data_IF_932496729092
#
_entry.id   IF_932496729092
#
_cell.length_a   1.000
_cell.length_b   1.000
_cell.length_c   1.000
_cell.angle_alpha   90.00
_cell.angle_beta   90.00
_cell.angle_gamma   90.00
#
_symmetry.space_group_name_H-M   'P 1'
#
loop_
_entity.id
_entity.type
_entity.pdbx_description
1 polymer ?
#
# COMPACT_ATOMS: atom_id res chain seq x y z
N UNK A 1 29.74 17.97 20.02
CA UNK A 1 28.81 17.00 19.80
C UNK A 1 28.42 15.55 19.69
N UNK A 2 28.76 14.71 19.66
CA UNK A 2 29.00 13.04 18.94
C UNK A 2 27.50 13.16 18.53
N UNK A 3 27.85 12.88 17.27
CA UNK A 3 26.52 12.93 16.37
C UNK A 3 25.92 11.34 16.74
N UNK A 4 24.41 11.64 16.74
CA UNK A 4 23.78 10.42 17.55
C UNK A 4 23.98 8.83 16.14
N UNK A 5 23.04 7.89 16.49
CA UNK A 5 23.62 6.90 16.44
C UNK A 5 22.97 6.67 14.82
N UNK A 6 24.11 6.03 14.03
CA UNK A 6 23.62 6.26 12.38
C UNK A 6 22.75 5.29 12.31
N UNK A 7 21.84 6.07 11.66
CA UNK A 7 20.72 5.55 10.94
C UNK A 7 21.01 5.02 9.00
N UNK A 8 20.72 4.01 8.49
CA UNK A 8 20.40 3.47 7.38
C UNK A 8 19.08 3.14 7.18
N UNK A 9 18.65 4.35 6.28
CA UNK A 9 16.88 4.39 5.90
C UNK A 9 16.77 3.15 4.52
N UNK A 10 15.96 2.35 4.77
CA UNK A 10 15.31 2.03 3.81
C UNK A 10 14.11 2.40 3.05
N UNK A 11 14.01 2.88 2.07
CA UNK A 11 12.29 3.92 2.12
C UNK A 11 12.02 3.77 0.62
N UNK A 12 10.79 3.62 0.41
CA UNK A 12 10.17 3.73 -1.14
C UNK A 12 8.73 4.59 -0.58
N UNK A 13 8.02 5.44 -2.18
CA UNK A 13 6.87 5.71 -1.44
C UNK A 13 6.65 7.03 -0.90
N UNK A 14 5.62 7.95 -0.64
CA UNK A 14 5.74 9.14 -0.23
C UNK A 14 5.37 8.85 1.32
N UNK A 15 4.90 7.76 2.06
CA UNK A 15 5.37 7.12 3.68
C UNK A 15 6.92 7.21 3.90
N UNK A 16 7.79 6.77 3.02
CA UNK A 16 9.43 6.45 2.65
C UNK A 16 9.78 8.34 2.82
N UNK A 17 9.01 8.89 2.17
CA UNK A 17 9.35 10.76 2.02
C UNK A 17 9.00 11.22 2.90
N UNK A 18 7.64 11.01 3.64
CA UNK A 18 7.06 11.30 5.11
C UNK A 18 8.37 11.11 6.31
N UNK A 19 8.83 9.61 6.61
CA UNK A 19 9.44 9.30 7.55
C UNK A 19 10.77 10.14 7.13
N UNK A 20 11.62 10.37 6.10
CA UNK A 20 12.77 10.50 6.42
C UNK A 20 12.86 11.88 6.58
N UNK A 21 11.51 12.67 5.48
CA UNK A 21 11.35 13.94 6.58
C UNK A 21 11.43 14.44 7.91
N UNK A 22 10.80 13.38 8.73
CA UNK A 22 10.93 13.81 9.97
C UNK A 22 12.46 13.26 10.66
N UNK A 23 12.91 13.01 10.17
CA UNK A 23 14.11 11.98 10.90
C UNK A 23 15.29 13.48 10.27
N UNK A 24 15.26 14.16 9.02
CA UNK A 24 15.97 15.13 8.76
C UNK A 24 15.43 16.36 9.30
N UNK A 25 14.30 16.81 9.71
CA UNK A 25 13.69 17.66 10.71
C UNK A 25 14.07 17.75 12.09
N UNK A 26 14.61 16.39 12.90
CA UNK A 26 14.92 16.59 14.04
C UNK A 26 16.29 16.36 13.83
N UNK A 27 16.75 16.10 12.89
CA UNK A 27 18.65 16.53 12.84
C UNK A 27 19.19 14.73 13.37
N UNK A 28 18.32 14.03 12.87
CA UNK A 28 18.75 12.98 13.59
C UNK A 28 19.78 12.15 12.07
N UNK A 29 20.79 11.43 12.63
CA UNK A 29 22.38 10.80 11.91
C UNK A 29 21.69 9.93 10.54
N UNK A 30 20.92 9.85 9.75
CA UNK A 30 20.81 9.40 8.47
C UNK A 30 21.94 9.54 7.29
N UNK A 31 22.74 7.97 7.62
CA UNK A 31 23.56 8.10 6.77
C UNK A 31 23.90 7.64 5.34
N UNK A 32 22.64 7.04 5.35
CA UNK A 32 22.47 6.92 3.82
C UNK A 32 20.76 6.26 3.61
N UNK A 33 20.55 6.64 2.29
CA UNK A 33 18.84 6.15 1.59
C UNK A 33 19.35 5.21 0.93
N UNK A 34 18.53 4.04 1.21
CA UNK A 34 18.61 2.29 0.26
C UNK A 34 17.33 2.46 -0.58
N UNK A 35 16.83 2.92 -1.53
CA UNK A 35 15.45 3.02 -2.06
C UNK A 35 15.58 2.20 -3.90
N UNK A 36 14.33 2.58 -4.15
CA UNK A 36 14.54 1.99 -5.48
C UNK A 36 14.52 2.81 -6.99
N UNK A 37 14.72 2.59 -7.57
CA UNK A 37 14.25 3.56 -8.78
C UNK A 37 12.99 3.09 -9.41
N UNK A 38 12.09 4.75 -10.02
CA UNK A 38 10.69 4.26 -10.33
C UNK A 38 10.42 3.60 -11.32
N UNK A 39 9.94 2.79 -10.95
CA UNK A 39 9.21 1.66 -12.76
C UNK A 39 8.47 2.11 -13.53
N UNK A 40 9.31 2.71 -14.34
CA UNK A 40 8.24 3.61 -15.94
C UNK A 40 7.30 2.65 -16.97
N UNK A 41 7.00 1.16 -15.87
CA UNK A 41 5.35 1.10 -16.09
C UNK A 41 4.31 1.53 -14.94
N UNK A 42 4.57 1.72 -14.26
CA UNK A 42 4.28 2.87 -12.68
C UNK A 42 3.59 3.76 -13.05
N UNK A 43 2.61 3.95 -12.89
CA UNK A 43 1.89 6.02 -12.34
C UNK A 43 2.55 6.11 -11.46
N UNK A 44 3.63 7.34 -11.50
CA UNK A 44 4.61 7.48 -9.72
C UNK A 44 3.20 8.97 -9.77
N UNK A 45 2.59 8.71 -8.79
CA UNK A 45 1.92 9.74 -8.09
C UNK A 45 1.96 10.20 -6.77
N UNK A 46 3.41 10.18 -6.60
CA UNK A 46 3.85 10.45 -5.03
C UNK A 46 5.01 11.32 -4.98
N UNK A 47 5.65 11.76 -3.94
CA UNK A 47 7.23 11.45 -3.88
C UNK A 47 7.75 10.69 -3.26
N UNK A 48 8.88 10.58 -3.38
CA UNK A 48 9.76 9.12 -2.96
C UNK A 48 10.97 10.13 -1.99
N UNK A 49 11.32 9.46 -0.89
CA UNK A 49 12.45 9.80 -0.44
C UNK A 49 13.90 10.32 -0.79
N UNK A 50 14.19 9.52 -2.05
CA UNK A 50 14.98 10.02 -2.46
C UNK A 50 15.39 11.96 -2.94
N UNK A 51 13.71 12.19 -3.02
CA UNK A 51 13.63 13.83 -2.97
C UNK A 51 14.45 14.77 -1.49
N UNK A 52 13.85 14.15 -0.34
CA UNK A 52 14.28 14.69 0.26
C UNK A 52 16.17 14.51 0.84
N UNK A 53 16.51 13.46 0.52
CA UNK A 53 18.02 12.50 0.43
C UNK A 53 18.59 13.63 -0.16
N UNK A 54 18.41 13.83 -1.34
CA UNK A 54 19.48 14.68 -2.11
C UNK A 54 19.18 16.21 -1.65
N UNK A 55 18.58 17.03 -0.87
CA UNK A 55 18.49 17.94 -0.89
C UNK A 55 19.42 18.11 0.59
N UNK A 56 19.60 17.01 1.26
CA UNK A 56 20.52 17.05 2.81
C UNK A 56 21.54 16.55 2.45
N UNK A 57 21.98 16.10 1.21
CA UNK A 57 23.02 15.63 1.02
C UNK A 57 23.78 14.21 1.41
N UNK A 58 22.25 13.76 1.51
CA UNK A 58 22.15 11.93 1.96
C UNK A 58 22.05 10.89 1.27
N UNK A 59 23.86 9.98 0.95
CA UNK A 59 23.68 9.23 0.05
C UNK A 59 23.04 8.56 -0.46
N UNK A 60 22.34 8.26 -1.73
CA UNK A 60 20.83 7.40 -2.08
C UNK A 60 21.64 6.01 -2.76
N UNK A 61 21.41 5.02 -2.56
CA UNK A 61 21.29 4.25 -3.51
C UNK A 61 20.40 2.95 -3.84
N UNK A 62 20.34 2.65 -5.20
CA UNK A 62 19.11 1.89 -5.94
C UNK A 62 19.41 0.27 -6.85
N UNK A 63 20.14 -0.38 -5.15
CA UNK A 63 20.80 -1.61 -5.55
C UNK A 63 19.58 -2.40 -5.99
N UNK A 64 19.84 -3.67 -7.15
CA UNK A 64 18.88 -4.26 -8.09
C UNK A 64 18.76 -5.26 -6.63
N UNK A 65 19.72 -5.61 -5.87
CA UNK A 65 19.48 -6.38 -4.57
C UNK A 65 20.45 -6.11 -3.81
N UNK A 66 20.26 -6.17 -2.20
CA UNK A 66 21.06 -5.41 -1.12
C UNK A 66 21.21 -7.10 -0.56
N UNK A 67 20.90 -8.05 -0.93
CA UNK A 67 21.05 -9.29 -0.10
C UNK A 67 22.47 -10.11 -0.80
N UNK A 68 23.22 -9.39 -1.82
CA UNK A 68 24.59 -9.84 -1.96
C UNK A 68 25.90 -9.66 -1.28
N UNK A 69 26.87 -10.19 -1.16
CA UNK A 69 27.93 -10.36 -0.26
C UNK A 69 28.41 -8.44 -0.06
N UNK A 70 28.78 -7.84 -1.24
CA UNK A 70 29.12 -6.41 -1.51
C UNK A 70 28.13 -5.40 -0.91
N UNK A 71 27.00 -5.82 -0.80
CA UNK A 71 25.68 -5.18 -0.51
C UNK A 71 26.24 -5.18 1.10
N UNK A 72 25.86 -6.26 1.37
CA UNK A 72 26.33 -6.32 2.69
C UNK A 72 27.83 -5.58 3.52
N UNK A 73 28.38 -6.31 3.01
CA UNK A 73 29.80 -5.30 3.53
C UNK A 73 29.22 -3.50 3.02
N UNK A 74 29.06 -2.89 2.22
CA UNK A 74 28.92 -1.79 1.74
C UNK A 74 28.01 -1.48 3.01
N UNK A 75 26.69 -2.04 3.30
CA UNK A 75 26.13 -1.47 4.95
C UNK A 75 26.63 -2.02 6.03
N UNK A 76 27.50 -2.98 6.58
CA UNK A 76 28.45 -2.76 7.52
C UNK A 76 29.30 -1.99 7.83
N UNK A 77 30.24 -1.06 6.59
CA UNK A 77 30.65 -0.37 6.65
C UNK A 77 30.25 0.95 6.71
N UNK A 78 29.01 1.30 6.67
CA UNK A 78 28.21 2.52 6.77
C UNK A 78 28.07 2.39 8.71
N UNK A 79 28.60 1.11 8.82
CA UNK A 79 28.21 1.28 10.83
C UNK A 79 27.02 1.76 11.30
N UNK A 80 25.85 1.21 11.04
CA UNK A 80 24.53 1.43 11.22
C UNK A 80 24.32 0.76 12.87
N UNK A 81 24.19 1.76 13.38
CA UNK A 81 23.79 1.71 14.94
C UNK A 81 22.08 1.49 14.76
N UNK A 82 21.17 1.62 13.80
CA UNK A 82 20.10 1.32 13.70
C UNK A 82 19.48 1.09 12.06
N UNK A 83 18.61 0.11 11.73
CA UNK A 83 18.03 0.31 10.90
C UNK A 83 16.59 0.47 10.41
N UNK A 84 15.92 1.38 9.86
CA UNK A 84 14.80 1.53 9.58
C UNK A 84 14.00 1.61 8.19
N UNK A 85 13.25 0.40 7.99
CA UNK A 85 12.77 0.13 6.20
C UNK A 85 11.04 1.13 6.68
N UNK A 86 10.92 1.48 5.26
CA UNK A 86 9.96 2.20 5.37
C UNK A 86 9.29 2.21 4.09
N UNK A 87 8.45 1.13 3.78
CA UNK A 87 7.53 0.38 2.40
C UNK A 87 8.85 0.53 1.31
N UNK A 88 9.96 -0.38 1.94
CA UNK A 88 11.20 -1.23 1.20
C UNK A 88 10.63 -2.06 0.29
N UNK A 89 10.55 -2.51 -1.51
CA UNK A 89 9.36 -3.02 -1.38
C UNK A 89 9.91 -4.70 -1.83
N UNK A 90 11.61 -4.53 -1.21
CA UNK A 90 12.40 -6.23 -1.22
C UNK A 90 12.47 -6.63 0.30
N UNK A 91 12.68 -7.83 0.17
CA UNK A 91 13.11 -8.31 1.57
C UNK A 91 14.44 -8.18 1.97
N UNK A 92 14.68 -7.62 3.18
CA UNK A 92 16.24 -7.43 3.60
C UNK A 92 16.92 -8.79 4.71
N UNK A 93 18.00 -9.45 4.23
CA UNK A 93 18.43 -10.35 4.66
C UNK A 93 18.55 -10.56 5.67
N UNK A 94 18.73 -11.54 6.77
CA UNK A 94 18.62 -12.03 8.55
C UNK A 94 20.34 -11.13 8.37
N UNK A 95 20.95 -11.58 7.85
CA UNK A 95 22.69 -11.21 8.24
C UNK A 95 22.75 -9.73 8.03
N UNK A 96 21.77 -9.20 6.91
CA UNK A 96 21.97 -7.15 7.12
C UNK A 96 21.03 -7.00 8.56
N UNK A 97 19.96 -7.60 8.68
CA UNK A 97 19.10 -7.55 9.80
C UNK A 97 19.96 -7.05 11.30
N UNK A 98 20.74 -7.88 11.46
CA UNK A 98 21.61 -8.14 12.67
C UNK A 98 23.02 -7.38 12.50
N UNK A 99 23.24 -6.32 11.67
CA UNK A 99 23.89 -5.40 11.37
C UNK A 99 23.65 -4.42 12.71
N UNK A 100 22.70 -3.33 12.83
CA UNK A 100 22.87 -2.65 14.03
C UNK A 100 22.28 -3.41 15.60
N UNK A 101 23.29 -2.27 15.99
CA UNK A 101 23.27 -3.01 18.05
C UNK A 101 21.52 -2.09 18.23
N UNK A 102 21.36 -1.37 17.50
CA UNK A 102 19.65 -0.61 18.05
C UNK A 102 18.57 -1.95 17.40
N UNK A 103 18.71 -2.46 16.57
CA UNK A 103 18.19 -3.46 16.05
C UNK A 103 17.55 -3.17 14.24
N UNK A 104 16.44 -3.40 13.56
CA UNK A 104 16.34 -3.15 12.52
C UNK A 104 14.51 -3.25 12.37
N UNK A 105 13.78 -2.44 12.41
CA UNK A 105 12.77 -2.14 11.93
C UNK A 105 12.02 -1.13 10.88
N UNK A 106 10.58 -2.01 10.93
CA UNK A 106 9.93 -1.31 9.92
C UNK A 106 8.59 -0.73 10.18
N UNK A 107 8.01 0.25 8.79
CA UNK A 107 6.83 0.49 9.38
C UNK A 107 6.26 -0.04 7.97
N UNK A 108 5.15 -0.49 8.41
CA UNK A 108 3.96 -1.44 7.52
C UNK A 108 2.70 -0.60 7.77
N UNK A 109 1.69 -0.88 6.16
CA UNK A 109 0.90 -0.35 6.16
C UNK A 109 -0.34 -0.37 6.46
N UNK A 110 -0.51 -1.15 7.92
CA UNK A 110 -1.70 -1.97 8.25
C UNK A 110 -1.51 -2.05 10.10
N UNK A 111 -2.69 -2.37 10.40
CA UNK A 111 -2.88 -2.78 12.10
C UNK A 111 -2.41 -4.24 12.10
N UNK A 112 -1.15 -4.16 12.19
CA UNK A 112 -0.60 -5.99 12.66
C UNK A 112 -1.22 -6.37 13.91
N UNK A 113 -1.36 -8.11 13.41
CA UNK A 113 -1.24 -8.76 12.40
C UNK A 113 -1.95 -8.60 11.43
N UNK A 114 -2.67 -7.88 11.19
CA UNK A 114 -3.65 -7.91 9.64
C UNK A 114 -2.94 -7.83 8.97
N UNK A 115 -3.17 -8.09 7.46
CA UNK A 115 -2.86 -7.45 6.39
C UNK A 115 -0.83 -8.02 6.20
N UNK A 116 -0.47 -8.67 6.77
CA UNK A 116 1.32 -8.85 6.92
C UNK A 116 1.35 -8.69 4.84
N UNK A 117 2.82 -8.37 4.38
CA UNK A 117 3.36 -8.57 3.08
C UNK A 117 2.91 -7.31 2.48
N UNK A 118 2.10 -7.72 0.94
CA UNK A 118 2.64 -6.72 0.15
C UNK A 118 1.15 -5.82 0.36
N UNK A 119 0.68 -4.66 -0.44
CA UNK A 119 -0.31 -3.88 -0.26
C UNK A 119 -1.49 -3.59 0.39
N UNK A 120 -0.88 -3.33 1.24
CA UNK A 120 -1.80 -3.68 2.92
C UNK A 120 -2.90 -3.22 3.03
N UNK A 121 -2.80 -1.51 2.28
CA UNK A 121 -3.79 -0.63 2.20
C UNK A 121 -4.84 -0.79 1.39
N UNK A 122 -4.19 -1.44 -0.05
CA UNK A 122 -5.50 -1.97 -1.07
C UNK A 122 -6.39 -3.26 -1.26
N UNK A 123 -5.32 -3.60 0.06
CA UNK A 123 -6.14 -4.94 0.50
C UNK A 123 -7.71 -5.02 1.74
N UNK A 124 -6.83 -3.64 2.96
CA UNK A 124 -7.71 -3.16 3.56
C UNK A 124 -9.44 -2.97 3.00
N UNK A 125 -8.87 -1.76 1.70
CA UNK A 125 -10.42 -1.33 0.75
C UNK A 125 -10.98 -2.45 0.44
N UNK A 126 -9.92 -3.45 -0.09
CA UNK A 126 -10.77 -4.42 -1.24
C UNK A 126 -11.90 -5.33 -0.32
N UNK A 127 -11.32 -5.45 0.87
CA UNK A 127 -12.34 -6.16 2.06
C UNK A 127 -13.09 -5.41 2.77
N UNK A 128 -13.39 -4.18 2.27
CA UNK A 128 -14.06 -3.64 2.94
C UNK A 128 -13.81 -2.67 4.54
N UNK A 129 -12.76 -2.57 4.90
CA UNK A 129 -12.41 -2.41 6.43
C UNK A 129 -12.69 -0.68 6.50
N UNK A 130 -13.20 -0.46 7.79
CA UNK A 130 -13.90 0.47 8.59
C UNK A 130 -12.38 1.29 8.76
N UNK A 131 -11.65 0.83 9.40
CA UNK A 131 -10.15 1.12 9.90
C UNK A 131 -9.05 0.80 9.31
N UNK A 132 -7.88 1.12 9.16
CA UNK A 132 -6.64 1.29 8.39
C UNK A 132 -6.01 1.83 9.46
N UNK A 133 -4.36 1.76 9.30
CA UNK A 133 -2.89 2.56 10.32
C UNK A 133 -1.83 1.87 9.45
N UNK A 134 -0.98 2.47 10.56
CA UNK A 134 0.36 1.99 10.69
C UNK A 134 1.16 1.53 11.55
N UNK A 135 1.91 0.40 11.44
CA UNK A 135 2.43 -0.43 12.75
C UNK A 135 4.02 -0.25 12.02
N UNK A 136 4.60 0.67 13.55
CA UNK A 136 6.02 0.01 13.71
C UNK A 136 6.69 -1.21 14.26
N UNK A 137 7.21 -1.94 13.87
CA UNK A 137 7.45 -3.02 14.25
C UNK A 137 8.75 -3.48 14.06
N UNK A 138 9.13 -4.67 15.07
CA UNK A 138 10.62 -5.23 14.91
C UNK A 138 10.85 -6.07 13.33
N UNK A 139 12.12 -5.93 12.55
CA UNK A 139 12.14 -6.91 11.26
C UNK A 139 12.59 -8.25 11.88
N UNK A 140 12.06 -9.10 11.46
CA UNK A 140 12.52 -10.61 11.60
C UNK A 140 12.73 -11.39 10.18
N UNK A 141 12.70 -12.53 10.28
CA UNK A 141 12.77 -13.53 9.44
C UNK A 141 11.45 -13.52 8.42
N UNK A 142 10.82 -13.69 8.81
CA UNK A 142 8.91 -13.58 8.35
C UNK A 142 8.95 -12.81 8.20
N UNK A 143 8.08 -12.14 6.65
CA UNK A 143 7.93 -10.86 6.42
C UNK A 143 6.64 -10.42 8.07
N UNK A 144 6.81 -9.25 8.21
CA UNK A 144 5.89 -8.17 9.38
C UNK A 144 5.56 -9.24 10.50
N UNK A 145 6.15 -10.49 10.75
CA UNK A 145 5.94 -10.99 11.83
C UNK A 145 6.60 -10.73 13.13
N UNK A 146 7.29 -9.49 13.12
CA UNK A 146 8.08 -9.41 14.08
C UNK A 146 7.63 -8.53 15.48
N UNK A 147 7.48 -8.07 16.91
CA UNK A 147 6.97 -7.96 17.28
C UNK A 147 6.82 -6.17 17.24
N UNK A 148 5.49 -5.80 17.80
CA UNK A 148 5.17 -4.33 17.71
C UNK A 148 5.55 -3.29 18.46
N UNK A 149 5.97 -2.23 18.39
CA UNK A 149 6.59 -1.11 19.11
C UNK A 149 5.35 -0.20 19.27
N UNK A 150 4.31 0.00 18.02
CA UNK A 150 3.65 1.55 17.91
C UNK A 150 3.00 1.04 16.88
N UNK A 151 1.21 1.62 16.96
CA UNK A 151 0.48 1.77 15.81
C UNK A 151 -0.29 3.14 16.21
N UNK A 152 -0.80 3.58 14.99
CA UNK A 152 -2.32 4.28 14.45
C UNK A 152 -3.14 4.17 13.98
N UNK A 153 -4.29 4.21 14.00
CA UNK A 153 -4.87 3.95 13.16
C UNK A 153 -5.98 5.32 12.67
N UNK A 154 -6.62 5.15 11.42
CA UNK A 154 -7.34 6.33 11.27
C UNK A 154 -8.71 5.51 10.08
N UNK A 155 -9.81 6.05 10.60
CA UNK A 155 -11.17 5.35 10.00
C UNK A 155 -11.62 5.57 8.51
N UNK A 156 -11.88 4.74 7.80
CA UNK A 156 -12.02 4.86 6.23
C UNK A 156 -13.74 5.12 6.49
N UNK A 157 -13.74 6.14 5.22
CA UNK A 157 -15.16 6.03 4.72
C UNK A 157 -15.74 5.42 3.99
N UNK A 158 -16.95 4.92 4.15
CA UNK A 158 -17.55 3.59 2.76
C UNK A 158 -17.29 4.04 1.34
N UNK A 159 -16.69 5.21 1.32
CA UNK A 159 -16.64 5.29 -0.72
C UNK A 159 -14.72 5.56 -0.73
N UNK A 160 -14.20 5.54 0.46
CA UNK A 160 -12.24 6.37 0.47
C UNK A 160 -11.72 5.26 -0.67
N UNK A 161 -11.12 5.69 -1.40
CA UNK A 161 -10.48 5.03 -2.37
C UNK A 161 -9.00 4.89 -2.54
N UNK A 162 -8.71 3.76 -2.79
CA UNK A 162 -7.31 3.43 -2.03
C UNK A 162 -6.60 4.33 -1.85
N UNK A 163 -6.32 5.85 -2.85
CA UNK A 163 -5.36 6.58 -3.13
C UNK A 163 -6.26 7.87 -1.75
N UNK A 164 -7.17 7.61 -1.23
CA UNK A 164 -7.36 8.42 -0.33
C UNK A 164 -7.51 7.95 0.88
N UNK A 165 -7.37 6.43 0.92
CA UNK A 165 -6.81 5.42 2.11
C UNK A 165 -5.23 5.71 2.45
N UNK A 166 -4.81 5.75 1.41
CA UNK A 166 -3.09 5.69 1.36
C UNK A 166 -2.53 7.44 2.49
N UNK A 167 -3.60 8.45 1.33
CA UNK A 167 -3.25 9.94 2.32
C UNK A 167 -3.57 10.01 3.71
N UNK A 168 -4.47 9.76 4.12
CA UNK A 168 -5.00 9.07 5.50
C UNK A 168 -4.01 8.30 6.25
N UNK A 169 -3.22 7.54 6.17
CA UNK A 169 -2.11 6.77 6.35
C UNK A 169 -0.78 7.72 6.73
N UNK A 170 -0.80 8.47 5.85
CA UNK A 170 0.41 9.72 5.77
C UNK A 170 0.63 9.89 7.05
N UNK A 171 0.09 10.79 7.92
CA UNK A 171 -0.09 11.51 9.54
C UNK A 171 0.31 10.51 10.35
N UNK A 172 -0.50 9.57 10.01
CA UNK A 172 -0.50 8.21 11.18
C UNK A 172 1.56 7.54 11.62
N UNK A 173 2.37 7.38 10.22
CA UNK A 173 2.97 7.27 10.12
C UNK A 173 3.99 8.18 10.64
N UNK A 174 3.62 9.37 10.51
CA UNK A 174 4.62 10.06 10.84
C UNK A 174 4.89 9.91 12.89
N UNK A 175 3.76 10.25 13.10
CA UNK A 175 2.93 10.53 14.64
C UNK A 175 3.64 9.37 15.38
N UNK A 176 3.65 7.82 14.48
CA UNK A 176 4.01 6.96 15.30
C UNK A 176 5.46 6.76 15.23
N UNK A 177 6.22 6.97 13.79
CA UNK A 177 7.82 7.19 13.73
C UNK A 177 8.21 8.57 15.15
N UNK A 178 7.44 9.48 15.04
CA UNK A 178 7.69 10.98 16.10
C UNK A 178 7.86 10.22 17.69
N UNK A 179 6.96 9.47 18.18
CA UNK A 179 6.77 8.72 19.23
C UNK A 179 8.01 8.25 19.40
N UNK A 180 8.19 7.40 18.72
CA UNK A 180 9.01 5.89 18.91
C UNK A 180 11.16 6.81 19.02
N UNK A 181 10.79 7.06 17.88
CA UNK A 181 12.30 7.22 16.96
C UNK A 181 13.69 7.62 18.33
N UNK A 182 13.09 8.30 19.57
CA UNK A 182 13.97 8.66 20.38
C UNK A 182 13.99 7.51 21.25
N UNK A 183 13.14 6.37 21.45
CA UNK A 183 13.08 4.99 22.07
C UNK A 183 14.18 3.84 21.76
N UNK A 184 14.24 3.79 20.05
CA UNK A 184 14.63 3.28 19.24
C UNK A 184 16.03 3.47 19.00
N UNK A 185 16.46 4.83 19.30
CA UNK A 185 17.60 5.57 19.13
C UNK A 185 18.13 5.07 20.68
N UNK A 186 17.58 5.27 22.04
CA UNK A 186 18.12 4.97 23.20
C UNK A 186 17.98 3.11 23.27
N UNK A 187 17.54 2.37 22.38
CA UNK A 187 17.57 0.82 22.62
C UNK A 187 16.47 0.74 23.73
N UNK A 188 15.58 1.61 24.25
CA UNK A 188 14.29 1.33 25.34
C UNK A 188 13.19 1.29 24.37
N UNK A 189 13.20 0.89 23.08
CA UNK A 189 11.84 1.07 23.09
C UNK A 189 10.81 -0.17 23.71
N UNK A 190 10.04 -0.57 24.11
CA UNK A 190 9.17 -1.53 24.16
C UNK A 190 8.52 -2.56 22.97
N UNK A 191 8.24 -3.63 23.20
CA UNK A 191 7.91 -4.48 21.99
C UNK A 191 6.46 -5.32 23.00
N UNK A 192 5.74 -5.27 21.66
CA UNK A 192 4.60 -6.65 22.01
C UNK A 192 4.63 -7.92 20.96
N UNK A 193 4.95 -8.89 21.35
CA UNK A 193 4.28 -10.16 20.11
C UNK A 193 3.48 -10.07 19.53
N UNK A 194 3.14 -10.20 18.13
CA UNK A 194 2.24 -10.12 17.78
C UNK A 194 0.98 -11.43 17.88
N UNK A 195 -0.77 -11.38 18.23
CA UNK A 195 -1.39 -12.51 18.47
C UNK A 195 -1.02 -13.13 16.42
N UNK A 196 -0.84 -14.39 16.90
CA UNK A 196 -0.51 -15.36 15.22
C UNK A 196 -2.29 -15.71 14.49
N UNK A 197 -2.82 -15.82 15.74
CA UNK A 197 -4.18 -16.02 15.76
C UNK A 197 -4.90 -15.73 14.77
N UNK A 198 -4.66 -14.11 14.66
CA UNK A 198 -5.36 -13.04 14.39
C UNK A 198 -4.28 -12.57 13.24
N UNK A 199 -3.33 -12.93 12.59
CA UNK A 199 -2.67 -12.89 11.38
C UNK A 199 -2.93 -12.94 10.05
N UNK A 200 -3.09 -12.28 8.98
CA UNK A 200 -3.34 -12.89 8.04
C UNK A 200 -2.46 -11.97 6.97
N UNK A 201 -1.68 -12.95 6.08
CA UNK A 201 -0.92 -12.41 5.15
C UNK A 201 -1.19 -12.46 3.48
N UNK A 202 -1.07 -11.38 2.83
CA UNK A 202 -1.14 -11.34 1.04
C UNK A 202 0.02 -10.28 0.31
N UNK A 203 -0.67 -11.33 -0.83
CA UNK A 203 0.85 -10.82 -2.03
C UNK A 203 0.79 -9.40 -2.38
N UNK A 204 1.45 -9.42 -3.63
CA UNK A 204 1.37 -8.20 -4.22
C UNK A 204 0.31 -8.29 -5.63
N UNK A 205 -0.49 -6.89 -5.80
CA UNK A 205 -2.03 -6.82 -7.03
C UNK A 205 -1.15 -6.57 -8.29
N UNK A 206 -2.06 -7.18 -8.93
CA UNK A 206 -1.75 -6.96 -10.67
C UNK A 206 -2.93 -6.03 -11.45
N UNK A 207 -2.17 -5.78 -12.45
CA UNK A 207 -3.73 -5.24 -13.22
C UNK A 207 -5.19 -5.93 -13.31
N UNK A 208 -4.66 -7.58 -13.77
CA UNK A 208 -5.32 -8.71 -14.11
C UNK A 208 -6.63 -8.50 -13.03
N UNK A 209 -5.99 -8.34 -11.39
CA UNK A 209 -6.14 -8.47 -10.41
C UNK A 209 -7.78 -7.66 -10.38
N UNK A 210 -7.78 -6.60 -11.21
CA UNK A 210 -8.66 -5.93 -11.41
C UNK A 210 -10.18 -6.18 -12.01
N UNK A 211 -10.15 -7.17 -12.68
CA UNK A 211 -11.25 -7.99 -13.08
C UNK A 211 -12.34 -8.29 -12.54
N UNK A 212 -13.28 -7.79 -13.07
CA UNK A 212 -14.53 -7.39 -12.27
C UNK A 212 -15.16 -9.02 -12.72
N UNK A 213 -16.19 -10.05 -11.21
CA UNK A 213 -16.80 -10.48 -10.87
C UNK A 213 -17.83 -10.25 -11.10
N UNK A 214 -18.86 -10.63 -11.52
CA UNK A 214 -20.47 -9.99 -11.40
C UNK A 214 -21.15 -10.98 -10.21
N UNK A 215 -20.97 -12.11 -10.06
CA UNK A 215 -21.62 -13.19 -9.31
C UNK A 215 -21.14 -12.82 -7.92
N UNK A 216 -20.60 -11.84 -8.05
CA UNK A 216 -19.68 -11.27 -6.10
C UNK A 216 -21.36 -10.51 -6.07
N UNK A 217 -21.05 -9.68 -4.65
CA UNK A 217 -22.00 -8.69 -4.67
C UNK A 217 -22.17 -7.42 -4.59
N UNK A 218 -22.90 -6.27 -4.62
CA UNK A 218 -22.42 -5.10 -5.18
C UNK A 218 -21.40 -4.42 -4.38
N UNK A 219 -21.35 -4.64 -3.09
CA UNK A 219 -20.70 -4.31 -2.03
C UNK A 219 -19.12 -5.00 -2.32
N UNK A 220 -18.73 -5.76 -2.66
CA UNK A 220 -17.69 -6.33 -3.03
C UNK A 220 -17.21 -5.88 -4.43
N UNK A 221 -17.79 -5.54 -5.40
CA UNK A 221 -17.58 -5.14 -6.56
C UNK A 221 -17.05 -3.57 -6.38
N UNK A 222 -17.86 -3.01 -5.73
CA UNK A 222 -17.71 -1.49 -5.63
C UNK A 222 -16.51 -1.45 -5.02
N UNK A 223 -15.95 -2.10 -3.62
CA UNK A 223 -14.75 -2.18 -2.87
C UNK A 223 -13.77 -2.43 -3.97
N UNK A 224 -13.78 -3.72 -4.86
CA UNK A 224 -12.83 -3.79 -6.28
C UNK A 224 -12.65 -2.30 -6.56
N UNK A 225 -13.66 -1.44 -7.41
CA UNK A 225 -13.40 -0.39 -8.02
C UNK A 225 -12.97 0.29 -7.13
N UNK A 226 -13.34 0.88 -5.94
CA UNK A 226 -12.29 2.11 -5.33
C UNK A 226 -11.25 1.74 -4.91
N UNK A 227 -10.51 0.20 -4.60
CA UNK A 227 -9.72 -0.11 -4.37
C UNK A 227 -8.43 0.20 -5.66
N UNK A 228 -9.03 0.04 -6.35
CA UNK A 228 -8.41 0.15 -8.04
C UNK A 228 -8.40 0.78 -8.90
N UNK A 229 -9.18 1.94 -8.52
CA UNK A 229 -9.46 3.64 -9.22
C UNK A 229 -8.31 4.25 -9.18
N UNK A 230 -8.43 5.21 -10.59
CA UNK A 230 -6.87 6.32 -10.65
C UNK A 230 -6.51 6.77 -9.21
N UNK A 231 -5.20 6.93 -8.69
CA UNK A 231 -4.36 6.33 -9.84
C UNK A 231 -3.92 4.63 -10.56
N UNK A 232 -4.26 3.62 -9.67
CA UNK A 232 -4.31 2.30 -10.12
C UNK A 232 -4.84 1.80 -11.20
N UNK A 233 -4.33 0.86 -11.42
CA UNK A 233 -4.76 0.37 -12.99
C UNK A 233 -6.12 0.26 -13.92
N UNK A 234 -7.34 0.40 -12.19
CA UNK A 234 -8.97 0.32 -12.56
C UNK A 234 -9.05 -1.02 -12.49
N UNK A 235 -10.62 -1.05 -12.41
CA UNK A 235 -11.60 -2.46 -12.20
C UNK A 235 -11.95 -2.33 -13.86
N UNK A 236 -11.86 -3.85 -14.35
CA UNK A 236 -12.67 -3.90 -15.62
C UNK A 236 -13.45 -5.03 -15.75
N UNK A 237 -14.13 -5.26 -17.09
CA UNK A 237 -14.59 -6.29 -17.72
C UNK A 237 -14.37 -6.17 -19.10
N UNK A 238 -14.28 -7.47 -20.08
CA UNK A 238 -13.68 -7.78 -21.04
C UNK A 238 -15.36 -7.74 -22.01
N UNK A 239 -15.19 -7.29 -23.01
CA UNK A 239 -16.52 -7.08 -23.40
C UNK A 239 -16.31 -7.54 -25.82
N UNK A 240 -16.07 -8.82 -26.11
CA UNK A 240 -15.36 -9.33 -26.84
C UNK A 240 -13.98 -9.12 -27.28
N UNK A 241 -13.37 -8.08 -28.04
CA UNK A 241 -12.26 -7.66 -28.38
C UNK A 241 -12.03 -6.44 -27.49
N UNK A 242 -12.69 -5.51 -26.79
CA UNK A 242 -12.82 -4.22 -26.32
C UNK A 242 -12.17 -4.90 -24.77
N UNK A 243 -12.44 -3.53 -23.77
CA UNK A 243 -12.40 -3.56 -22.38
C UNK A 243 -13.08 -2.66 -21.80
N UNK A 244 -13.67 -2.49 -21.00
CA UNK A 244 -14.76 -1.57 -20.96
C UNK A 244 -14.04 -1.49 -18.77
N UNK A 245 -13.16 -0.42 -19.08
CA UNK A 245 -12.78 -0.07 -17.77
C UNK A 245 -13.68 0.86 -16.87
N UNK A 246 -14.31 0.42 -15.78
CA UNK A 246 -14.67 1.34 -14.35
C UNK A 246 -13.68 1.46 -13.72
N UNK A 247 -14.30 3.21 -13.73
CA UNK A 247 -13.72 4.12 -12.81
C UNK A 247 -14.55 4.40 -11.37
N UNK A 248 -15.37 3.95 -11.74
CA UNK A 248 -16.40 4.45 -10.34
C UNK A 248 -17.94 3.98 -10.62
N UNK A 249 -19.04 3.37 -9.67
CA UNK A 249 -19.79 3.11 -10.04
C UNK A 249 -20.91 3.60 -8.75
N UNK A 250 -21.89 3.23 -8.12
CA UNK A 250 -22.70 3.29 -7.23
C UNK A 250 -24.07 2.16 -7.34
N UNK A 251 -23.66 1.62 -5.89
CA UNK A 251 -25.08 0.45 -5.27
C UNK A 251 -26.42 0.99 -4.68
N UNK A 252 -26.19 1.98 -4.34
CA UNK A 252 -27.98 3.03 -3.68
C UNK A 252 -27.84 4.43 -4.62
N UNK A 253 -28.44 3.89 -5.62
CA UNK A 253 -28.89 5.13 -7.06
C UNK A 253 -30.00 4.94 -7.16
N UNK A 254 -30.77 5.93 -7.67
CA UNK A 254 -32.13 5.87 -8.01
C UNK A 254 -32.11 4.44 -9.45
N UNK A 255 -31.16 4.90 -9.79
CA UNK A 255 -31.12 3.77 -11.23
C UNK A 255 -30.92 2.48 -10.67
N UNK A 256 -30.29 1.95 -9.82
CA UNK A 256 -29.90 0.18 -9.22
C UNK A 256 -31.27 0.50 -8.12
N UNK A 257 -32.16 0.59 -7.36
CA UNK A 257 -32.92 0.46 -6.48
C UNK A 257 -34.29 -0.53 -7.43
N UNK A 258 -33.88 -1.92 -6.07
CA UNK A 258 -35.43 -2.40 -6.64
C UNK A 258 -34.83 -3.70 -7.92
N UNK A 259 -33.91 -3.19 -9.07
CA UNK A 259 -33.06 -4.14 -9.91
C UNK A 259 -32.35 -5.04 -9.64
N UNK A 260 -32.63 -6.27 -10.10
CA UNK A 260 -32.27 -7.51 -10.04
C UNK A 260 -32.06 -8.45 -11.07
N UNK A 261 -31.09 -9.36 -11.28
CA UNK A 261 -30.91 -9.96 -13.02
C UNK A 261 -29.97 -10.92 -13.00
N UNK A 262 -29.66 -11.94 -14.09
CA UNK A 262 -28.51 -12.44 -14.47
C UNK A 262 -27.60 -11.56 -13.88
N UNK A 263 -26.17 -12.48 -13.10
CA UNK A 263 -25.10 -11.43 -12.48
C UNK A 263 -24.28 -11.04 -14.66
N UNK A 264 -23.94 -9.83 -14.09
CA UNK A 264 -23.21 -9.38 -15.22
C UNK A 264 -24.70 -8.52 -16.86
N UNK A 265 -25.75 -9.22 -16.89
CA UNK A 265 -26.91 -8.64 -17.36
C UNK A 265 -26.87 -7.02 -17.31
N UNK A 266 -27.04 -6.58 -18.57
CA UNK A 266 -26.94 -5.36 -18.67
C UNK A 266 -28.42 -4.35 -18.53
N UNK A 267 -28.83 -3.93 -17.48
CA UNK A 267 -30.04 -3.83 -16.91
C UNK A 267 -30.98 -2.34 -17.48
N UNK A 268 -29.94 -1.78 -17.85
CA UNK A 268 -29.79 -0.10 -18.72
C UNK A 268 -29.19 0.32 -19.18
N UNK A 269 -28.93 1.11 -20.59
CA UNK A 269 -27.57 1.50 -21.21
C UNK A 269 -27.30 2.74 -20.43
N UNK A 270 -28.85 3.56 -20.45
CA UNK A 270 -28.32 5.28 -19.73
C UNK A 270 -29.48 5.67 -18.40
N UNK A 271 -29.29 5.08 -17.55
CA UNK A 271 -27.52 5.03 -16.99
C UNK A 271 -27.30 3.81 -17.30
N UNK A 272 -25.93 3.72 -17.30
CA UNK A 272 -25.52 1.64 -17.16
C UNK A 272 -25.39 1.41 -16.53
N UNK A 273 -26.42 0.29 -16.39
CA UNK A 273 -26.84 -0.40 -14.88
C UNK A 273 -26.38 -2.24 -15.34
N UNK A 274 -25.73 -2.94 -14.46
CA UNK A 274 -25.27 -3.93 -14.33
C UNK A 274 -25.84 -4.98 -12.96
N UNK A 275 -26.58 -5.74 -13.66
CA UNK A 275 -26.70 -6.85 -12.43
C UNK A 275 -25.76 -7.62 -11.70
N UNK A 276 -25.44 -7.64 -10.37
CA UNK A 276 -24.49 -8.11 -9.45
C UNK A 276 -25.45 -9.53 -8.87
N UNK A 277 -24.27 -10.20 -7.85
CA UNK A 277 -24.56 -11.46 -7.41
C UNK A 277 -25.89 -11.11 -6.60
N UNK A 278 -26.17 -10.14 -5.96
CA UNK A 278 -27.34 -9.51 -4.94
C UNK A 278 -27.71 -8.39 -5.45
N UNK A 279 -27.88 -7.87 -6.05
CA UNK A 279 -28.36 -5.97 -6.70
C UNK A 279 -27.99 -6.20 -8.29
N UNK A 280 -27.61 -4.72 -8.23
CA UNK A 280 -27.12 -4.30 -9.37
C UNK A 280 -26.71 -3.02 -9.10
N UNK A 281 -25.37 -2.45 -9.86
CA UNK A 281 -24.17 -0.89 -9.92
C UNK A 281 -24.45 -0.40 -11.05
N UNK A 282 -24.88 1.00 -10.75
CA UNK A 282 -24.53 1.87 -12.00
C UNK A 282 -23.40 2.38 -11.90
N UNK A 283 -22.50 2.10 -13.49
CA UNK A 283 -21.50 2.34 -13.82
C UNK A 283 -21.26 3.75 -14.07
N UNK A 284 -21.10 4.78 -13.34
CA UNK A 284 -21.06 5.92 -13.43
C UNK A 284 -19.65 6.76 -14.37
N UNK A 285 -18.71 5.78 -13.74
CA UNK A 285 -17.54 6.61 -14.74
C UNK A 285 -16.72 5.63 -15.66
N UNK A 286 -16.85 4.94 -16.17
CA UNK A 286 -16.19 3.90 -17.34
C UNK A 286 -15.27 4.64 -18.98
N UNK A 287 -14.92 3.95 -19.18
CA UNK A 287 -13.76 4.16 -20.71
C UNK A 287 -13.38 2.56 -21.05
N UNK A 288 -13.61 2.75 -22.59
CA UNK A 288 -13.38 1.60 -23.39
C UNK A 288 -11.81 1.81 -24.01
N UNK A 289 -11.51 0.55 -23.65
CA UNK A 289 -10.12 0.55 -24.04
C UNK A 289 -9.59 -0.72 -24.83
N UNK A 290 -8.56 -0.93 -25.71
CA UNK A 290 -8.36 -1.98 -26.60
C UNK A 290 -9.23 -2.32 -27.71
N UNK A 291 -10.11 -1.40 -28.86
CA UNK A 291 -10.72 -2.08 -29.73
C UNK A 291 -11.71 -1.14 -30.00
N UNK A 292 -12.51 -1.30 -30.44
CA UNK A 292 -13.90 -0.48 -30.20
C UNK A 292 -14.41 -0.60 -29.50
N UNK A 293 -15.22 0.40 -28.91
CA UNK A 293 -16.51 0.48 -27.86
C UNK A 293 -17.31 -0.93 -28.39
N UNK A 294 -17.89 -1.29 -27.54
CA UNK A 294 -18.74 -1.95 -28.05
C UNK A 294 -19.94 -1.48 -27.43
N UNK A 295 -21.23 -1.83 -28.75
CA UNK A 295 -22.57 -1.60 -28.24
C UNK A 295 -23.21 -2.16 -27.36
N UNK A 296 -23.57 -1.66 -25.75
CA UNK A 296 -24.08 -2.53 -25.22
C UNK A 296 -25.43 -2.49 -25.12
N UNK A 297 -26.52 -3.78 -24.89
CA UNK A 297 -28.27 -3.96 -25.08
C UNK A 297 -28.63 -4.14 -23.90
N UNK A 298 -29.69 -3.73 -23.33
CA UNK A 298 -30.26 -4.11 -22.29
C UNK A 298 -30.78 -6.08 -22.46
N UNK A 299 -30.05 -6.75 -21.26
CA UNK A 299 -30.20 -7.86 -21.64
C UNK A 299 -29.10 -9.11 -21.98
N UNK A 300 -27.81 -7.89 -22.20
CA UNK A 300 -26.55 -8.58 -22.67
C UNK A 300 -25.91 -8.72 -21.53
N UNK A 301 -25.44 -9.67 -21.74
CA UNK A 301 -24.70 -10.45 -20.21
C UNK A 301 -22.72 -9.51 -20.71
N UNK A 302 -22.26 -9.12 -20.28
CA UNK A 302 -20.94 -8.26 -19.70
C UNK A 302 -19.89 -9.51 -18.87
#
# INVERSE_FOLDING_TARGET
MSAGPRIVFFGYSEVGYTCLSLLIERGDNVVALITHEDNPSEKIWFKTPAVAAKEKGIPVFTPESVNTPEWREKIAAMRPGLILSVYYRHMIGTKILALPPLGAWNMHGSLLPKYRGRAPINWAVLHGESRIGMTLHRMVKSADAGAVVDQAGVELGPCDTAEQAFRKVLPCARTVLARQIGALLAGTASETPQDEAQASYFSGRKPEDGRIVWAQTSGQIFNLIRAVTDPYPGAFVDVGPARLMVWWAEADSPATRGRTGTPGEVLSVAPLVVATGDGALELTKTEWRGGVAAELRVGQVV
#
